data_IF_874339746085
#
_entry.id   IF_874339746085
#
_cell.length_a   1.000
_cell.length_b   1.000
_cell.length_c   1.000
_cell.angle_alpha   90.00
_cell.angle_beta   90.00
_cell.angle_gamma   90.00
#
_symmetry.space_group_name_H-M   'P 1'
#
loop_
_entity.id
_entity.type
_entity.pdbx_description
1 polymer ?
#
# COMPACT_ATOMS: atom_id res chain seq x y z
N UNK A 1 25.12 -1.03 -10.59
CA UNK A 1 24.33 -0.11 -10.31
C UNK A 1 24.16 0.14 -8.83
N UNK A 2 24.08 1.51 -9.04
CA UNK A 2 23.57 1.77 -7.31
C UNK A 2 22.32 1.02 -6.54
N UNK A 3 21.19 0.68 -7.45
CA UNK A 3 20.22 0.15 -6.68
C UNK A 3 20.37 -1.02 -6.51
N UNK A 4 20.80 -1.69 -7.67
CA UNK A 4 21.42 -3.45 -7.03
C UNK A 4 22.16 -3.44 -6.30
N UNK A 5 23.19 -2.60 -5.81
CA UNK A 5 23.92 -2.62 -4.55
C UNK A 5 23.59 -2.29 -3.70
N UNK A 6 22.30 -1.30 -2.94
CA UNK A 6 21.45 -1.22 -1.31
C UNK A 6 20.47 -2.21 -1.66
N UNK A 7 19.72 -2.96 -2.82
CA UNK A 7 19.00 -4.12 -2.67
C UNK A 7 19.94 -5.32 -2.40
N UNK A 8 21.28 -5.55 -2.45
CA UNK A 8 21.92 -6.89 -2.08
C UNK A 8 22.45 -5.96 -0.69
N UNK A 9 23.11 -4.79 -0.18
CA UNK A 9 23.09 -4.70 1.05
C UNK A 9 22.20 -4.48 2.08
N UNK A 10 20.31 -4.63 1.63
CA UNK A 10 19.07 -4.59 2.87
C UNK A 10 19.14 -5.79 3.67
N UNK A 11 19.32 -6.96 3.41
CA UNK A 11 19.25 -8.17 3.88
C UNK A 11 20.37 -8.11 4.67
N UNK A 12 21.41 -7.58 4.81
CA UNK A 12 22.77 -7.90 5.87
C UNK A 12 22.61 -6.41 6.85
N UNK A 13 21.94 -5.31 6.73
CA UNK A 13 21.71 -4.64 7.71
C UNK A 13 20.74 -4.94 9.04
N UNK A 14 21.62 -5.21 9.88
CA UNK A 14 20.60 -5.02 11.31
C UNK A 14 19.91 -4.16 11.74
N UNK A 15 20.40 -3.10 11.64
CA UNK A 15 19.56 -1.60 12.15
C UNK A 15 18.52 -1.21 11.47
N UNK A 16 17.21 -0.92 11.93
CA UNK A 16 15.96 -1.22 11.46
C UNK A 16 15.99 0.70 10.71
N UNK A 17 16.67 1.67 11.36
CA UNK A 17 16.81 2.95 10.58
C UNK A 17 17.77 3.00 9.25
N UNK A 18 18.70 1.79 8.94
CA UNK A 18 19.36 1.76 8.00
C UNK A 18 18.59 1.18 6.60
N UNK A 19 17.93 -0.02 7.44
CA UNK A 19 16.72 -0.65 6.47
C UNK A 19 15.88 0.26 6.00
N UNK A 20 15.08 1.20 6.23
CA UNK A 20 14.65 2.45 6.05
C UNK A 20 15.13 3.49 5.04
N UNK A 21 16.06 4.00 5.62
CA UNK A 21 16.60 4.58 4.95
C UNK A 21 17.17 3.87 3.44
N UNK A 22 16.93 2.63 3.34
CA UNK A 22 17.61 1.90 1.82
C UNK A 22 16.16 1.83 1.43
N UNK A 23 15.55 1.36 2.10
CA UNK A 23 13.82 1.78 1.11
C UNK A 23 13.59 3.13 0.57
N UNK A 24 13.78 4.02 1.33
CA UNK A 24 13.84 5.69 0.90
C UNK A 24 14.76 5.46 -0.10
N UNK A 25 16.08 5.64 -0.35
CA UNK A 25 16.82 5.59 -1.18
C UNK A 25 16.23 5.05 -2.64
N UNK A 26 15.85 3.84 -2.47
CA UNK A 26 15.50 3.15 -3.36
C UNK A 26 14.35 3.42 -4.26
N UNK A 27 13.61 4.30 -3.29
CA UNK A 27 12.07 4.60 -4.02
C UNK A 27 11.96 6.07 -4.31
N UNK A 28 13.60 6.73 -4.38
CA UNK A 28 13.73 8.17 -4.61
C UNK A 28 14.69 8.01 -6.21
N UNK A 29 15.34 6.59 -6.35
CA UNK A 29 15.79 6.65 -7.45
C UNK A 29 15.35 5.84 -8.35
N UNK A 30 15.54 6.70 -9.88
CA UNK A 30 14.82 6.10 -11.28
C UNK A 30 15.18 4.16 -11.14
N UNK A 31 14.80 3.51 -11.85
CA UNK A 31 15.24 2.26 -11.87
C UNK A 31 14.76 1.29 -11.86
N UNK A 32 14.26 0.52 -13.22
CA UNK A 32 13.76 -0.05 -13.31
C UNK A 32 13.90 -1.52 -12.41
N UNK A 33 12.55 -1.78 -11.54
CA UNK A 33 12.19 -2.95 -10.68
C UNK A 33 12.43 -2.02 -9.58
N UNK A 34 12.54 -1.15 -9.15
CA UNK A 34 12.84 -1.00 -7.13
C UNK A 34 11.19 -0.56 -6.70
N UNK A 35 10.19 -0.15 -7.60
CA UNK A 35 8.95 -0.66 -7.09
C UNK A 35 8.51 -2.21 -7.12
N UNK A 36 8.64 -3.20 -7.51
CA UNK A 36 8.80 -4.45 -7.28
C UNK A 36 9.58 -5.02 -6.45
N UNK A 37 10.70 -4.34 -6.04
CA UNK A 37 11.16 -5.00 -4.86
C UNK A 37 10.92 -4.34 -3.71
N UNK A 38 10.71 -3.35 -3.74
CA UNK A 38 10.00 -2.34 -2.10
C UNK A 38 8.58 -3.46 -2.07
N UNK A 39 7.56 -3.78 -3.02
CA UNK A 39 6.58 -4.91 -3.55
C UNK A 39 7.09 -6.41 -2.36
N UNK A 40 8.33 -7.08 -3.06
CA UNK A 40 8.89 -7.66 -3.02
C UNK A 40 9.31 -8.11 -1.44
N UNK A 41 9.26 -7.05 -0.34
CA UNK A 41 9.97 -6.45 1.01
C UNK A 41 8.51 -6.41 1.58
N UNK A 42 7.55 -5.90 0.81
CA UNK A 42 6.09 -5.33 1.67
C UNK A 42 5.85 -7.16 1.86
N UNK A 43 5.72 -8.15 1.20
CA UNK A 43 5.02 -9.16 1.19
C UNK A 43 5.85 -10.26 2.05
N UNK A 44 7.27 -9.71 2.24
CA UNK A 44 8.05 -10.58 2.78
C UNK A 44 7.96 -11.13 4.57
N UNK A 45 6.68 -11.51 4.96
CA UNK A 45 6.43 -12.19 6.07
C UNK A 45 7.56 -11.98 7.04
N UNK A 46 8.90 -11.96 6.75
CA UNK A 46 10.18 -11.96 7.93
C UNK A 46 10.97 -11.40 8.05
N UNK A 47 10.26 -9.93 7.30
CA UNK A 47 10.56 -8.53 7.73
C UNK A 47 9.80 -8.25 8.93
N UNK A 48 10.29 -7.34 9.81
CA UNK A 48 9.29 -6.57 10.31
C UNK A 48 8.59 -5.96 10.14
N UNK A 49 7.20 -5.82 10.62
CA UNK A 49 5.99 -5.21 10.25
C UNK A 49 5.98 -3.82 9.74
N UNK A 50 7.32 -3.32 10.53
CA UNK A 50 7.42 -1.92 10.07
C UNK A 50 8.17 -1.56 8.75
N UNK A 51 9.15 -2.26 8.16
CA UNK A 51 9.69 -2.46 7.01
C UNK A 51 9.08 -2.36 5.97
N UNK A 52 8.02 -3.77 6.36
CA UNK A 52 7.37 -3.97 5.05
C UNK A 52 5.86 -3.03 4.81
N UNK A 53 5.70 -2.40 5.90
CA UNK A 53 4.40 -0.96 5.57
C UNK A 53 5.49 0.16 5.15
N UNK A 54 6.89 0.45 5.26
CA UNK A 54 7.60 1.26 4.75
C UNK A 54 7.51 1.40 3.17
N UNK A 55 8.04 -0.45 3.32
CA UNK A 55 8.01 -0.62 1.38
C UNK A 55 7.01 -0.78 0.95
N UNK A 56 5.63 -0.84 1.57
CA UNK A 56 4.74 -0.83 0.80
C UNK A 56 4.13 0.58 0.06
N UNK A 57 4.34 1.62 1.40
CA UNK A 57 4.54 3.17 0.73
C UNK A 57 5.12 3.31 -0.23
N UNK A 58 6.58 3.26 0.04
CA UNK A 58 7.04 3.85 -0.74
C UNK A 58 7.13 3.67 -2.62
N UNK A 59 6.71 1.56 -2.57
CA UNK A 59 5.84 1.45 -3.65
C UNK A 59 4.39 1.72 -4.48
N UNK A 60 3.68 2.10 -3.31
CA UNK A 60 2.79 2.86 -3.21
C UNK A 60 2.52 4.09 -3.87
N UNK A 61 3.75 5.16 -3.36
CA UNK A 61 3.96 6.52 -3.66
C UNK A 61 5.08 6.31 -5.37
N UNK A 62 5.38 5.60 -5.63
CA UNK A 62 6.18 5.04 -7.40
C UNK A 62 5.32 4.26 -7.85
N UNK A 63 5.90 3.95 -9.07
CA UNK A 63 5.46 3.09 -10.39
C UNK A 63 5.04 2.00 -10.06
N UNK A 64 4.59 1.46 -9.11
CA UNK A 64 4.21 0.19 -8.76
C UNK A 64 2.55 0.39 -9.22
N UNK A 65 2.22 -1.13 -10.16
CA UNK A 65 1.31 -0.91 -10.59
C UNK A 65 0.08 -1.39 -9.96
N UNK A 66 -0.74 -0.17 -10.43
CA UNK A 66 -2.24 -0.45 -9.29
C UNK A 66 -3.15 -1.73 -9.19
N UNK A 67 -2.97 -2.20 -10.33
CA UNK A 67 -3.53 -3.49 -10.79
C UNK A 67 -3.12 -4.65 -9.43
N UNK A 68 -1.58 -4.44 -9.21
CA UNK A 68 -0.97 -5.51 -7.97
C UNK A 68 -1.54 -5.13 -6.95
N UNK A 69 -1.22 -3.76 -6.62
CA UNK A 69 -1.82 -3.31 -5.52
C UNK A 69 -3.27 -3.94 -4.75
N UNK A 70 -3.97 -3.51 -5.86
CA UNK A 70 -5.41 -4.21 -5.68
C UNK A 70 -5.50 -5.48 -5.22
N UNK A 71 -4.59 -5.93 -6.41
CA UNK A 71 -4.69 -8.02 -6.02
C UNK A 71 -3.73 -8.17 -4.93
N UNK A 72 -3.02 -7.55 -3.91
CA UNK A 72 -2.37 -7.50 -2.91
C UNK A 72 -3.15 -7.50 -1.40
N UNK A 73 -4.21 -6.80 -1.53
CA UNK A 73 -5.09 -6.90 -0.69
C UNK A 73 -5.66 -7.85 -0.02
N UNK A 74 -6.35 -8.68 -0.96
CA UNK A 74 -6.97 -10.25 -0.75
C UNK A 74 -6.15 -11.42 0.09
N UNK A 75 -4.62 -11.01 -0.96
CA UNK A 75 -3.75 -12.14 -0.76
C UNK A 75 -3.07 -11.58 1.36
N UNK A 76 -2.93 -10.35 1.75
CA UNK A 76 -2.30 -10.04 2.58
C UNK A 76 -2.77 -10.41 3.63
N UNK A 77 -2.34 -11.61 4.56
CA UNK A 77 -2.82 -12.31 5.80
C UNK A 77 -3.10 -11.04 7.32
N UNK A 78 -2.18 -10.08 7.05
CA UNK A 78 -1.73 -9.11 8.31
C UNK A 78 -3.34 -8.12 8.31
N UNK A 79 -4.00 -7.67 9.12
CA UNK A 79 -4.60 -6.63 9.13
C UNK A 79 -4.45 -5.18 9.04
N UNK A 80 -2.84 -5.20 10.00
CA UNK A 80 -2.17 -3.88 9.64
C UNK A 80 -1.76 -3.73 8.23
N UNK A 81 -1.24 -4.79 7.51
CA UNK A 81 -0.55 -4.37 6.18
C UNK A 81 -1.85 -4.12 5.04
N UNK A 82 -2.91 -4.67 5.63
CA UNK A 82 -4.45 -4.32 4.63
C UNK A 82 -4.86 -2.51 5.27
N UNK A 83 -4.43 -1.92 6.32
CA UNK A 83 -5.05 -0.70 6.70
C UNK A 83 -3.98 -0.21 6.15
N UNK A 84 -2.62 -0.40 5.71
CA UNK A 84 -1.59 0.59 5.37
C UNK A 84 -1.79 0.21 3.50
N UNK A 85 -2.36 -0.89 2.96
CA UNK A 85 -3.28 -0.75 1.45
C UNK A 85 -4.08 0.08 1.42
N UNK A 86 -5.18 0.08 2.14
CA UNK A 86 -6.67 1.39 2.25
C UNK A 86 -6.11 2.52 2.28
N UNK A 87 -4.42 2.70 2.98
CA UNK A 87 -3.92 4.39 3.37
C UNK A 87 -3.38 4.21 1.61
N UNK A 88 -2.59 3.32 1.22
CA UNK A 88 -1.76 3.89 -0.24
C UNK A 88 -3.25 4.05 -1.27
N UNK A 89 -4.59 3.25 -0.85
CA UNK A 89 -4.97 3.74 -2.40
C UNK A 89 -5.71 4.74 -2.15
N UNK A 90 -6.19 5.57 -1.05
CA UNK A 90 -6.52 6.64 -0.82
C UNK A 90 -5.43 8.10 -1.34
N UNK A 91 -4.30 7.96 -1.43
CA UNK A 91 -3.30 8.49 -1.93
C UNK A 91 -3.29 8.22 -3.20
N UNK A 92 -3.48 7.54 -4.27
CA UNK A 92 -3.11 7.12 -5.45
C UNK A 92 -4.59 7.44 -6.20
N UNK A 93 -4.52 8.30 -7.56
CA UNK A 93 -5.31 8.84 -8.22
C UNK A 93 -5.69 7.63 -9.70
N UNK A 94 -5.73 6.48 -9.30
CA UNK A 94 -5.87 5.89 -9.91
C UNK A 94 -7.74 5.17 -9.86
N UNK A 95 -8.22 5.77 -11.26
CA UNK A 95 -9.75 4.62 -11.09
C UNK A 95 -9.76 3.61 -10.34
N UNK A 96 -8.85 2.07 -10.46
CA UNK A 96 -9.16 1.13 -9.82
C UNK A 96 -8.98 0.94 -8.32
N UNK A 97 -7.77 2.08 -7.95
CA UNK A 97 -7.24 2.55 -6.44
C UNK A 97 -9.08 2.96 -5.66
N UNK A 98 -9.86 3.59 -6.52
CA UNK A 98 -11.09 4.37 -5.71
C UNK A 98 -12.42 3.14 -5.47
N UNK A 99 -12.08 2.35 -6.93
CA UNK A 99 -12.90 1.37 -6.98
C UNK A 99 -12.90 0.18 -5.56
N UNK A 100 -11.45 -0.24 -5.54
CA UNK A 100 -10.79 -0.97 -4.24
C UNK A 100 -11.51 -0.26 -2.89
N UNK A 101 -11.39 1.09 -3.13
CA UNK A 101 -11.79 1.58 -1.83
C UNK A 101 -13.22 1.50 -1.17
N UNK A 102 -14.19 1.90 -2.31
CA UNK A 102 -15.61 1.30 -2.40
C UNK A 102 -16.03 -0.23 -2.02
N UNK A 103 -15.13 -1.02 -2.67
CA UNK A 103 -15.24 -2.32 -2.18
C UNK A 103 -14.88 -2.92 -1.29
N UNK A 104 -14.27 -2.20 -0.62
CA UNK A 104 -13.50 -2.25 0.86
C UNK A 104 -15.20 -2.10 1.85
N UNK A 105 -15.67 -0.84 1.59
CA UNK A 105 -16.05 -0.06 2.25
C UNK A 105 -17.79 -0.64 2.22
N UNK A 106 -17.62 -1.45 1.19
CA UNK A 106 -19.19 -2.28 0.67
C UNK A 106 -19.16 -3.67 1.84
N UNK A 107 -18.05 -4.24 1.39
CA UNK A 107 -17.59 -5.49 1.92
C UNK A 107 -16.94 -6.32 2.85
N UNK A 108 -16.35 -5.65 3.20
CA UNK A 108 -15.19 -5.77 4.09
C UNK A 108 -15.86 -6.21 5.44
N UNK A 109 -15.52 -7.70 5.90
CA UNK A 109 -15.98 -8.18 7.02
C UNK A 109 -15.29 -7.90 8.45
N UNK A 110 -13.85 -7.30 8.58
CA UNK A 110 -13.30 -6.34 9.57
C UNK A 110 -13.55 -4.96 9.52
N UNK A 111 -14.59 -5.23 10.40
CA UNK A 111 -15.46 -3.29 10.70
C UNK A 111 -14.35 -1.84 10.55
N UNK A 112 -12.65 -2.76 11.35
CA UNK A 112 -12.05 -1.84 11.60
C UNK A 112 -11.12 -1.22 10.03
N UNK A 113 -11.02 -2.36 9.37
CA UNK A 113 -10.99 -1.84 7.28
C UNK A 113 -11.78 -1.10 7.02
N UNK A 114 -13.32 -2.02 7.35
CA UNK A 114 -14.47 -1.39 6.58
C UNK A 114 -14.89 0.26 6.86
N UNK A 115 -14.13 0.72 8.03
CA UNK A 115 -14.74 1.76 8.72
C UNK A 115 -13.10 3.03 7.97
N UNK A 116 -11.86 2.52 7.80
CA UNK A 116 -10.93 3.38 7.26
C UNK A 116 -11.12 3.17 5.62
N UNK A 117 -11.54 2.69 5.48
CA UNK A 117 -12.12 2.68 3.74
C UNK A 117 -13.39 3.66 3.71
N UNK A 118 -14.00 3.65 4.62
CA UNK A 118 -15.06 5.09 4.85
C UNK A 118 -14.51 5.94 5.06
N UNK A 119 -13.52 6.28 6.31
CA UNK A 119 -12.79 7.61 6.05
C UNK A 119 -12.46 8.01 4.74
N UNK A 120 -11.51 7.31 4.03
CA UNK A 120 -10.93 7.69 3.29
C UNK A 120 -11.81 8.03 2.07
N UNK A 121 -12.63 7.66 1.79
CA UNK A 121 -13.34 8.08 0.61
C UNK A 121 -14.48 8.85 1.17
N UNK A 122 -14.44 9.46 2.43
CA UNK A 122 -15.15 10.62 2.87
C UNK A 122 -14.09 12.44 2.87
N UNK A 123 -13.01 11.65 2.50
CA UNK A 123 -11.84 12.56 2.04
C UNK A 123 -11.48 13.09 0.69
N UNK A 124 -12.36 11.91 -0.18
CA UNK A 124 -12.08 12.32 -1.62
C UNK A 124 -13.06 13.08 -2.38
N UNK A 125 -12.36 13.48 -3.00
CA UNK A 125 -13.21 14.27 -4.33
C UNK A 125 -13.50 13.69 -5.58
N UNK A 126 -13.45 12.25 -5.23
CA UNK A 126 -14.31 11.58 -6.35
C UNK A 126 -15.27 11.40 -6.27
N UNK A 127 -16.65 11.33 -7.26
CA UNK A 127 -17.90 12.08 -7.12
C UNK A 127 -18.58 10.21 -7.04
N UNK A 128 -17.42 9.50 -7.12
CA UNK A 128 -18.39 8.09 -6.97
C UNK A 128 -17.98 7.67 -5.18
N UNK A 129 -17.20 8.20 -5.10
CA UNK A 129 -16.66 7.98 -3.19
C UNK A 129 -18.59 8.82 -2.62
N UNK A 130 -18.95 10.07 -3.20
CA UNK A 130 -19.98 10.29 -2.13
C UNK A 130 -21.42 9.14 -2.19
N UNK A 131 -21.86 8.90 -3.67
CA UNK A 131 -22.15 7.50 -4.16
C UNK A 131 -22.48 6.55 -3.30
N UNK A 132 -21.38 5.78 -3.15
CA UNK A 132 -20.40 4.97 -2.50
C UNK A 132 -20.98 4.88 -0.90
N UNK A 133 -20.68 6.42 -0.10
CA UNK A 133 -21.01 6.56 1.01
C UNK A 133 -22.49 6.37 1.29
N UNK A 134 -22.95 7.32 0.19
CA UNK A 134 -24.95 7.23 0.32
C UNK A 134 -25.54 5.64 0.39
N UNK A 135 -25.00 5.15 -0.03
CA UNK A 135 -25.51 3.54 -0.36
C UNK A 135 -25.11 2.89 1.14
N UNK A 136 -24.02 2.78 1.21
CA UNK A 136 -23.32 2.34 2.66
C UNK A 136 -24.66 2.67 3.64
N UNK A 137 -25.02 4.08 3.89
CA UNK A 137 -25.65 4.68 5.17
C UNK A 137 -27.10 4.24 4.57
N UNK A 138 -27.61 4.23 4.04
CA UNK A 138 -28.73 3.74 3.39
C UNK A 138 -29.07 2.15 3.31
N UNK A 139 -28.19 1.13 3.53
CA UNK A 139 -28.27 0.11 4.22
C UNK A 139 -28.53 -0.20 5.82
#
# INVERSE_FOLDING_TARGET
>A
DNAAFLRGLYPRLQSQRLKERTLFALSQMSGQGNDRWLMEIATNTREPVEMRKKALFWAGQGNAPIGELVNLYNRMPDREMREQLIFVYSQRRDRAATDKLIDIARREQDQALRKKALFWLGQSNDPRAAQALLEVINQ
#
